data_IF_232263972101
#
_entry.id   IF_232263972101
#
_cell.length_a   1.000
_cell.length_b   1.000
_cell.length_c   1.000
_cell.angle_alpha   90.00
_cell.angle_beta   90.00
_cell.angle_gamma   90.00
#
_symmetry.space_group_name_H-M   'P 1'
#
loop_
_entity.id
_entity.type
_entity.pdbx_description
1 polymer ?
#
# COMPACT_ATOMS: atom_id res chain seq x y z
N UNK A 1 -22.20 -21.83 33.07
CA UNK A 1 -21.05 -22.09 31.81
C UNK A 1 -21.88 -21.71 30.30
N UNK A 2 -21.58 -20.82 29.59
CA UNK A 2 -22.55 -20.77 28.66
C UNK A 2 -21.33 -20.24 27.41
N UNK A 3 -20.99 -20.79 26.60
CA UNK A 3 -20.27 -20.87 25.38
C UNK A 3 -20.45 -19.89 24.57
N UNK A 4 -20.64 -18.61 24.93
CA UNK A 4 -21.49 -17.47 23.63
C UNK A 4 -20.55 -16.50 24.03
N UNK A 5 -18.97 -16.25 24.21
CA UNK A 5 -17.89 -15.42 24.44
C UNK A 5 -16.94 -16.25 24.20
N UNK A 6 -16.42 -16.14 23.25
CA UNK A 6 -14.89 -15.81 22.24
C UNK A 6 -15.57 -15.79 20.46
N UNK A 7 -15.85 -14.72 19.88
CA UNK A 7 -15.10 -14.64 18.48
C UNK A 7 -14.92 -13.27 18.74
N UNK A 8 -14.21 -12.71 19.30
CA UNK A 8 -12.75 -11.60 19.55
C UNK A 8 -12.20 -12.13 18.56
N UNK A 9 -11.77 -11.43 17.85
CA UNK A 9 -9.61 -11.41 16.41
C UNK A 9 -10.56 -12.16 15.62
N UNK A 10 -11.08 -11.87 14.86
CA UNK A 10 -10.39 -12.57 13.48
C UNK A 10 -9.40 -12.08 12.95
N UNK A 11 -8.34 -12.70 12.77
CA UNK A 11 -7.28 -12.28 12.92
C UNK A 11 -7.28 -12.27 10.72
N UNK A 12 -7.17 -11.45 10.44
CA UNK A 12 -7.10 -11.41 9.02
C UNK A 12 -5.61 -11.75 8.76
N UNK A 13 -6.25 -12.57 7.77
CA UNK A 13 -4.97 -13.34 7.21
C UNK A 13 -4.00 -12.71 6.23
N UNK A 14 -2.87 -12.74 6.31
CA UNK A 14 -1.85 -12.32 5.86
C UNK A 14 -2.23 -11.52 4.60
N UNK A 15 -2.71 -12.81 3.43
CA UNK A 15 -3.00 -12.22 2.48
C UNK A 15 -4.43 -11.62 2.05
N UNK A 16 -5.49 -11.62 3.05
CA UNK A 16 -5.99 -10.25 2.93
C UNK A 16 -5.50 -8.78 3.24
N UNK A 17 -4.52 -8.69 4.30
CA UNK A 17 -3.35 -7.57 4.57
C UNK A 17 -2.87 -7.15 2.73
N UNK A 18 -2.46 -7.64 2.20
CA UNK A 18 -1.34 -7.66 1.10
C UNK A 18 -2.24 -7.10 0.11
N UNK A 19 -3.93 -7.87 0.32
CA UNK A 19 -4.75 -7.12 -0.85
C UNK A 19 -5.11 -5.83 -0.24
N UNK A 20 -5.92 -5.69 0.34
CA UNK A 20 -6.08 -4.42 1.10
C UNK A 20 -4.83 -3.52 0.64
N UNK A 21 -3.21 -3.52 1.03
CA UNK A 21 -2.61 -3.15 0.84
C UNK A 21 -2.38 -2.18 -0.32
N UNK A 22 -2.52 -3.34 -1.21
CA UNK A 22 -2.37 -3.04 -3.39
C UNK A 22 -3.50 -2.15 -3.40
N UNK A 23 -4.72 -2.72 -2.95
CA UNK A 23 -5.99 -1.81 -3.55
C UNK A 23 -5.96 -0.77 -3.27
N UNK A 24 -5.29 -0.35 -1.83
CA UNK A 24 -5.37 0.82 -1.53
C UNK A 24 -4.26 2.24 -2.25
N UNK A 25 -3.28 1.51 -2.56
CA UNK A 25 -1.64 1.87 -3.38
C UNK A 25 -2.87 2.79 -4.62
N UNK A 26 -3.48 1.48 -5.09
CA UNK A 26 -3.87 1.66 -6.49
C UNK A 26 -5.48 2.97 -6.18
N UNK A 27 -6.15 2.91 -5.09
CA UNK A 27 -7.16 3.75 -5.14
C UNK A 27 -6.30 4.96 -4.77
N UNK A 28 -5.54 5.52 -4.20
CA UNK A 28 -4.74 6.43 -3.76
C UNK A 28 -4.40 7.22 -5.12
N UNK A 29 -3.22 6.13 -6.05
CA UNK A 29 -2.94 6.69 -7.04
C UNK A 29 -4.20 7.22 -8.10
N UNK A 30 -4.83 6.08 -8.26
CA UNK A 30 -5.89 6.81 -9.89
C UNK A 30 -6.51 8.18 -8.75
N UNK A 31 -6.70 8.21 -7.62
CA UNK A 31 -7.76 9.28 -7.06
C UNK A 31 -6.77 10.66 -7.80
N UNK A 32 -5.50 10.43 -7.62
CA UNK A 32 -4.57 12.06 -8.18
C UNK A 32 -4.96 12.33 -9.18
N UNK A 33 -5.42 11.31 -10.32
CA UNK A 33 -5.57 11.47 -11.80
C UNK A 33 -4.44 11.86 -12.24
N UNK A 34 -4.88 12.28 -13.73
CA UNK A 34 -3.41 13.16 -14.79
C UNK A 34 -3.12 11.18 -15.14
N UNK A 35 -1.77 11.08 -15.99
CA UNK A 35 -0.97 10.29 -16.72
C UNK A 35 -0.26 9.64 -15.45
N UNK A 36 0.10 10.25 -14.37
CA UNK A 36 1.15 9.85 -13.31
C UNK A 36 0.78 8.09 -13.12
N UNK A 37 -0.44 8.08 -13.09
CA UNK A 37 -0.47 7.13 -12.53
C UNK A 37 0.01 5.60 -13.66
N UNK A 38 -0.26 5.54 -14.24
CA UNK A 38 0.27 4.88 -15.49
C UNK A 38 1.42 4.84 -15.82
N UNK A 39 2.07 6.62 -15.44
CA UNK A 39 3.85 6.33 -15.33
C UNK A 39 4.59 5.31 -14.06
N UNK A 40 3.64 5.43 -13.26
CA UNK A 40 4.10 4.23 -12.43
C UNK A 40 3.96 3.19 -12.10
N UNK A 41 2.73 2.55 -13.17
CA UNK A 41 2.67 0.97 -13.45
C UNK A 41 4.10 0.88 -14.41
N UNK A 42 4.26 1.45 -15.73
CA UNK A 42 5.18 1.43 -16.62
C UNK A 42 6.35 1.61 -15.99
N UNK A 43 6.97 2.68 -15.15
CA UNK A 43 7.84 2.49 -14.53
C UNK A 43 8.15 1.26 -14.08
N UNK A 44 7.58 0.71 -12.45
CA UNK A 44 8.07 -0.22 -11.93
C UNK A 44 8.07 -1.65 -13.00
N UNK A 45 7.25 -1.74 -14.26
CA UNK A 45 7.06 -3.15 -15.06
C UNK A 45 9.06 -2.67 -15.56
N UNK A 46 8.98 -1.42 -16.30
CA UNK A 46 9.95 -1.20 -17.31
C UNK A 46 11.81 -1.39 -15.88
N UNK A 47 11.60 -0.43 -14.94
CA UNK A 47 12.93 -0.78 -14.26
C UNK A 47 12.98 -1.64 -13.47
N UNK A 48 12.01 -2.27 -12.77
CA UNK A 48 12.00 -3.70 -12.16
C UNK A 48 11.20 -5.22 -12.51
N UNK A 49 11.01 -5.09 -13.54
CA UNK A 49 9.94 -6.25 -13.87
C UNK A 49 9.11 -6.80 -12.83
N UNK A 50 8.45 -5.61 -12.51
CA UNK A 50 7.31 -5.98 -11.28
C UNK A 50 6.15 -4.97 -11.38
N UNK A 51 5.01 -5.40 -10.72
CA UNK A 51 3.59 -4.84 -10.67
C UNK A 51 3.47 -4.16 -9.03
N UNK A 52 2.16 -3.32 -8.86
CA UNK A 52 2.32 -3.25 -7.63
C UNK A 52 2.15 -4.04 -6.53
N UNK A 53 1.30 -5.04 -7.09
CA UNK A 53 1.53 -6.30 -5.96
C UNK A 53 2.66 -6.99 -5.32
N UNK A 54 3.69 -7.12 -6.28
CA UNK A 54 4.97 -7.26 -5.73
C UNK A 54 5.69 -6.87 -5.06
N UNK A 55 5.06 -5.15 -5.11
CA UNK A 55 6.37 -4.45 -4.14
C UNK A 55 5.54 -4.56 -3.06
N UNK A 56 4.51 -5.36 -2.67
CA UNK A 56 4.68 -5.87 -0.94
C UNK A 56 5.95 -6.31 -0.50
N UNK A 57 6.27 -7.28 -0.95
CA UNK A 57 7.75 -8.22 -0.88
C UNK A 57 8.84 -6.91 -1.57
N UNK A 58 8.43 -6.01 -2.21
CA UNK A 58 9.94 -5.37 -2.35
C UNK A 58 9.42 -3.70 -2.28
N UNK A 59 9.07 -2.66 -1.44
CA UNK A 59 8.28 -1.84 -1.04
C UNK A 59 9.53 -0.71 -1.41
N UNK A 60 10.60 -0.94 -1.89
CA UNK A 60 12.02 0.09 -2.18
C UNK A 60 11.87 0.57 -3.86
N UNK A 61 10.94 -0.38 -4.19
CA UNK A 61 10.98 -0.20 -5.93
C UNK A 61 9.88 0.67 -6.01
N UNK A 62 8.62 0.70 -5.42
CA UNK A 62 7.66 1.43 -5.14
C UNK A 62 8.18 2.87 -4.77
N UNK A 63 8.85 3.14 -3.41
CA UNK A 63 9.22 4.01 -2.98
C UNK A 63 10.40 5.20 -4.19
N UNK A 64 11.11 4.21 -4.87
CA UNK A 64 11.80 5.07 -5.45
C UNK A 64 10.84 5.53 -7.01
N UNK A 65 9.67 4.82 -7.41
CA UNK A 65 9.11 4.92 -8.66
C UNK A 65 8.34 6.24 -8.36
N UNK A 66 7.27 5.99 -6.45
CA UNK A 66 6.61 7.16 -6.46
C UNK A 66 7.88 8.73 -5.74
N UNK A 67 8.43 8.84 -5.54
CA UNK A 67 9.53 9.57 -4.95
C UNK A 67 9.32 10.63 -7.11
N UNK A 68 10.00 10.02 -7.86
CA UNK A 68 10.16 10.47 -9.30
C UNK A 68 9.17 10.87 -9.81
N UNK A 69 8.28 10.12 -9.67
CA UNK A 69 7.23 10.46 -10.45
C UNK A 69 6.04 11.30 -10.12
N UNK A 70 5.72 11.67 -8.27
CA UNK A 70 5.27 12.62 -7.38
C UNK A 70 6.48 13.24 -6.73
N UNK A 71 7.39 13.97 -7.11
CA UNK A 71 8.27 14.55 -6.29
C UNK A 71 7.80 15.37 -5.24
N UNK A 72 6.68 15.99 -5.57
CA UNK A 72 6.10 17.11 -5.01
C UNK A 72 4.92 16.72 -4.01
N UNK A 73 4.87 15.37 -4.84
CA UNK A 73 3.41 14.96 -4.52
C UNK A 73 3.48 13.79 -3.12
N UNK A 74 4.87 12.80 -2.68
CA UNK A 74 5.36 11.76 -2.56
C UNK A 74 4.78 11.93 -0.51
N UNK A 75 5.11 13.06 -0.11
CA UNK A 75 4.35 12.88 0.99
C UNK A 75 3.31 12.59 1.33
N UNK A 76 2.52 13.47 0.67
CA UNK A 76 0.71 12.97 0.60
C UNK A 76 0.62 12.21 -0.16
N UNK A 77 0.79 11.47 -0.65
CA UNK A 77 0.55 9.77 -0.95
C UNK A 77 0.75 8.99 -0.34
N UNK A 78 2.02 9.04 0.94
CA UNK A 78 1.96 8.25 1.94
C UNK A 78 1.06 8.44 3.01
N UNK A 79 0.47 9.69 3.20
CA UNK A 79 -0.96 10.31 4.25
C UNK A 79 -1.90 9.94 3.48
N UNK A 80 -1.86 9.79 2.12
CA UNK A 80 -3.59 9.39 1.82
C UNK A 80 -3.31 8.10 1.63
N UNK A 81 -2.26 7.27 1.88
CA UNK A 81 -2.58 5.82 2.17
C UNK A 81 -2.53 5.31 3.18
N UNK A 82 -2.06 5.77 4.39
CA UNK A 82 -2.82 6.02 6.10
C UNK A 82 -3.94 6.18 6.45
N UNK A 83 -4.77 7.26 5.41
CA UNK A 83 -5.62 7.52 5.79
C UNK A 83 -6.80 6.40 4.81
N UNK A 84 -5.99 5.70 3.98
CA UNK A 84 -7.17 4.53 3.16
C UNK A 84 -7.39 3.58 3.55
N UNK A 85 -5.94 3.63 4.19
CA UNK A 85 -5.79 2.25 5.29
C UNK A 85 -7.08 1.72 6.59
N UNK A 86 -6.70 3.03 7.16
CA UNK A 86 -7.10 3.32 8.26
C UNK A 86 -6.67 2.60 9.82
N UNK A 87 -7.87 2.04 10.03
CA UNK A 87 -7.16 0.89 11.49
C UNK A 87 -6.69 0.02 10.55
N UNK A 88 -6.21 -0.55 9.42
CA UNK A 88 -5.28 -1.85 9.26
C UNK A 88 -4.02 -0.95 8.96
N UNK A 89 -4.04 0.49 8.91
CA UNK A 89 -2.45 1.10 8.84
C UNK A 89 -2.01 0.58 10.43
N UNK A 90 -2.31 0.24 11.26
CA UNK A 90 -1.64 -0.43 12.26
C UNK A 90 -1.27 -1.54 12.35
N UNK A 91 -1.42 -2.39 11.72
CA UNK A 91 -1.34 -3.86 11.48
C UNK A 91 0.30 -4.23 11.25
N UNK A 92 0.96 -4.48 11.82
CA UNK A 92 2.54 -4.97 11.94
C UNK A 92 3.10 -5.18 10.48
N UNK A 93 2.35 -5.69 9.87
CA UNK A 93 2.91 -5.96 8.42
C UNK A 93 2.97 -4.70 7.57
N UNK A 94 1.71 -3.84 7.61
CA UNK A 94 1.41 -2.83 6.87
C UNK A 94 2.02 -1.54 7.40
N UNK A 95 2.13 -1.50 9.12
CA UNK A 95 2.78 -0.64 9.44
C UNK A 95 4.85 -0.84 8.73
N UNK A 96 5.11 -1.74 9.01
CA UNK A 96 6.52 -2.03 8.51
C UNK A 96 6.58 -1.81 6.96
N UNK A 97 5.57 -1.90 6.23
CA UNK A 97 5.76 -1.57 5.21
C UNK A 97 5.55 -0.10 4.85
N UNK A 98 4.64 0.71 5.56
CA UNK A 98 4.54 2.20 5.26
C UNK A 98 5.81 2.73 6.02
N UNK A 99 6.34 2.15 7.11
CA UNK A 99 7.66 2.69 7.48
C UNK A 99 8.90 2.94 6.17
N UNK A 100 8.82 1.68 5.38
CA UNK A 100 10.13 1.72 4.79
C UNK A 100 9.01 2.48 3.60
N UNK A 101 8.54 2.87 3.24
CA UNK A 101 7.75 3.94 2.59
C UNK A 101 8.19 5.61 2.73
N UNK A 102 8.73 5.88 3.81
CA UNK A 102 8.63 7.45 4.92
C UNK A 102 10.56 7.34 4.57
#
# INVERSE_FOLDING_TARGET
>A
MNLIQLQSSQSVSSNDSRAALVLSIEIVLMRKGGPQYHQVLARLERDYECKIFDCYEHPEFLKSVLQEVYPNDYQRIIDDLIVELDEMATQKEIAEFLNLLR
#
